data_IF_713599704890
#
_entry.id   IF_713599704890
#
_cell.length_a   1.000
_cell.length_b   1.000
_cell.length_c   1.000
_cell.angle_alpha   90.00
_cell.angle_beta   90.00
_cell.angle_gamma   90.00
#
_symmetry.space_group_name_H-M   'P 1'
#
loop_
_entity.id
_entity.type
_entity.pdbx_description
1 polymer ?
#
# COMPACT_ATOMS: atom_id res chain seq x y z
N UNK A 1 -10.54 3.94 9.90
CA UNK A 1 -9.86 4.49 8.77
C UNK A 1 -8.68 5.10 9.03
N UNK A 2 -7.41 4.90 8.17
CA UNK A 2 -6.12 5.24 8.28
C UNK A 2 -6.33 6.47 7.11
N UNK A 3 -5.42 7.37 6.79
CA UNK A 3 -5.14 8.45 6.02
C UNK A 3 -3.88 8.01 5.46
N UNK A 4 -3.64 7.85 4.40
CA UNK A 4 -2.77 7.72 3.30
C UNK A 4 -2.01 8.76 2.87
N UNK A 5 -3.20 9.89 2.61
CA UNK A 5 -2.56 11.09 2.52
C UNK A 5 -3.62 11.99 3.38
N UNK A 6 -2.93 12.93 4.17
CA UNK A 6 -3.96 13.63 5.05
C UNK A 6 -4.67 14.59 3.96
N UNK A 7 -5.59 15.30 4.62
CA UNK A 7 -5.98 16.41 4.12
C UNK A 7 -5.23 17.74 4.77
N UNK A 8 -4.64 17.88 4.20
CA UNK A 8 -3.51 19.66 4.18
C UNK A 8 -4.39 20.23 3.67
N UNK A 9 -4.70 20.40 2.18
CA UNK A 9 -4.73 21.79 1.89
C UNK A 9 -6.56 21.91 1.26
N UNK A 10 -7.31 22.58 0.87
CA UNK A 10 -8.65 22.95 0.02
C UNK A 10 -8.28 22.52 -1.22
N UNK A 11 -8.88 21.48 -1.94
CA UNK A 11 -8.65 20.92 -3.45
C UNK A 11 -7.33 20.31 -3.77
N UNK A 12 -7.20 19.57 -2.60
CA UNK A 12 -5.83 18.50 -2.68
C UNK A 12 -7.12 17.01 -2.45
N UNK A 13 -6.71 15.94 -3.60
CA UNK A 13 -7.12 14.99 -3.32
C UNK A 13 -6.50 14.38 -1.68
N UNK A 14 -7.48 13.84 -1.24
CA UNK A 14 -7.33 12.82 0.53
C UNK A 14 -6.96 11.25 -0.33
N UNK A 15 -6.46 10.88 0.29
CA UNK A 15 -6.84 9.04 0.45
C UNK A 15 -6.71 8.52 1.62
N UNK A 16 -7.22 7.75 1.65
CA UNK A 16 -7.93 6.91 3.03
C UNK A 16 -8.17 5.41 2.86
N UNK A 17 -7.68 4.58 4.23
CA UNK A 17 -7.67 3.20 3.77
C UNK A 17 -9.12 3.08 4.69
N UNK A 18 -9.79 2.45 4.35
CA UNK A 18 -11.12 1.86 5.52
C UNK A 18 -11.04 0.38 5.33
N UNK A 19 -11.49 0.22 6.70
CA UNK A 19 -11.63 -1.42 6.62
C UNK A 19 -13.21 -2.07 5.96
N UNK A 20 -13.23 -2.93 5.20
CA UNK A 20 -14.53 -3.59 4.97
C UNK A 20 -15.50 -3.72 5.52
N UNK A 21 -15.87 -3.28 6.83
CA UNK A 21 -16.83 -3.19 7.77
C UNK A 21 -17.38 -1.55 7.84
N UNK A 22 -16.49 -0.79 7.32
CA UNK A 22 -17.12 1.08 7.18
C UNK A 22 -16.87 1.73 5.85
N UNK A 23 -16.80 0.57 4.98
CA UNK A 23 -16.82 0.93 3.80
C UNK A 23 -17.79 1.70 3.51
N UNK A 24 -18.95 0.80 3.15
CA UNK A 24 -20.56 1.40 2.84
C UNK A 24 -20.33 2.39 3.44
N UNK A 25 -20.52 2.73 4.89
CA UNK A 25 -20.83 3.98 5.49
C UNK A 25 -20.50 5.01 5.34
N UNK A 26 -19.44 5.03 5.20
CA UNK A 26 -18.39 5.87 4.76
C UNK A 26 -18.67 6.50 3.09
N UNK A 27 -18.83 5.45 2.18
CA UNK A 27 -19.31 5.99 0.78
C UNK A 27 -20.38 6.61 0.54
N UNK A 28 -21.70 6.62 1.73
CA UNK A 28 -22.79 6.79 1.75
C UNK A 28 -22.88 8.01 2.59
N UNK A 29 -22.34 8.27 3.65
CA UNK A 29 -21.85 9.93 4.00
C UNK A 29 -21.28 10.61 2.79
N UNK A 30 -19.99 10.10 2.31
CA UNK A 30 -19.68 10.97 1.41
C UNK A 30 -20.66 11.39 0.09
N UNK A 31 -21.60 10.75 -0.54
CA UNK A 31 -22.56 10.64 -1.44
C UNK A 31 -23.29 11.62 -1.12
N UNK A 32 -23.83 11.57 0.28
CA UNK A 32 -25.03 12.26 1.18
C UNK A 32 -24.05 13.74 0.83
N UNK A 33 -23.05 14.45 1.04
CA UNK A 33 -22.04 15.57 1.29
C UNK A 33 -22.18 16.09 -0.16
N UNK A 34 -22.49 15.25 -1.26
CA UNK A 34 -22.04 15.41 -2.67
C UNK A 34 -20.58 15.40 -3.14
N UNK A 35 -19.27 14.76 -2.03
CA UNK A 35 -18.33 14.75 -2.54
C UNK A 35 -17.86 13.65 -3.44
N UNK A 36 -17.10 14.45 -4.30
CA UNK A 36 -16.70 13.19 -5.46
C UNK A 36 -15.56 12.44 -5.08
N UNK A 37 -15.77 11.32 -5.49
CA UNK A 37 -14.53 9.75 -4.82
C UNK A 37 -14.51 8.74 -5.70
N UNK A 38 -13.64 7.97 -5.52
CA UNK A 38 -13.44 7.06 -6.29
C UNK A 38 -12.43 5.98 -5.75
N UNK A 39 -12.84 4.66 -5.70
CA UNK A 39 -12.42 3.75 -5.45
C UNK A 39 -10.59 3.15 -5.81
N UNK A 40 -9.60 3.63 -5.50
CA UNK A 40 -8.51 2.95 -5.58
C UNK A 40 -8.10 1.62 -6.38
N UNK A 41 -8.25 1.08 -4.97
CA UNK A 41 -8.16 -0.62 -5.22
C UNK A 41 -9.83 -0.90 -4.20
N UNK A 42 -10.30 -2.13 -4.48
CA UNK A 42 -11.50 -2.92 -3.79
C UNK A 42 -10.82 -4.20 -2.87
N UNK A 43 -9.42 -4.63 -2.80
CA UNK A 43 -8.74 -5.38 -2.56
C UNK A 43 -7.33 -5.24 -1.99
N UNK A 44 -6.98 -4.32 -0.87
CA UNK A 44 -5.49 -3.91 -0.39
C UNK A 44 -5.07 -5.29 0.10
N UNK A 45 -5.53 -6.53 0.38
CA UNK A 45 -4.75 -8.17 0.50
C UNK A 45 -4.33 -8.49 -0.55
N UNK A 46 -4.86 -7.87 -1.85
CA UNK A 46 -4.14 -8.63 -3.29
C UNK A 46 -2.98 -7.99 -3.53
N UNK A 47 -3.17 -6.79 -3.34
CA UNK A 47 -1.68 -5.92 -3.38
C UNK A 47 -0.49 -6.53 -2.56
N UNK A 48 -0.96 -6.68 -0.94
CA UNK A 48 0.06 -7.57 -0.37
C UNK A 48 0.71 -8.88 -0.59
N UNK A 49 -0.07 -9.65 -0.88
CA UNK A 49 0.04 -10.71 -1.47
C UNK A 49 0.79 -10.95 -2.86
N UNK A 50 0.46 -10.14 -4.00
CA UNK A 50 1.49 -9.68 -4.20
C UNK A 50 3.08 -9.32 -4.44
N UNK A 51 2.77 -8.24 -3.59
CA UNK A 51 4.00 -7.98 -2.79
C UNK A 51 5.42 -8.84 -2.52
N UNK A 52 4.61 -9.99 -1.56
CA UNK A 52 4.89 -11.18 -1.05
C UNK A 52 5.20 -11.91 -2.38
N UNK A 53 4.76 -12.16 -3.17
CA UNK A 53 5.06 -13.09 -4.03
C UNK A 53 6.18 -13.08 -4.85
N UNK A 54 6.35 -11.39 -5.15
CA UNK A 54 7.13 -10.70 -5.87
C UNK A 54 8.74 -10.25 -4.82
N UNK A 55 8.69 -10.56 -3.94
CA UNK A 55 9.22 -10.48 -2.58
C UNK A 55 10.04 -11.79 -2.49
N UNK A 56 9.32 -12.65 -2.61
CA UNK A 56 10.10 -14.20 -2.33
C UNK A 56 11.62 -14.52 -2.65
N UNK A 57 12.07 -15.15 -1.82
CA UNK A 57 13.89 -15.15 -2.12
C UNK A 57 13.73 -16.37 -3.18
N UNK A 58 13.72 -16.00 -4.34
CA UNK A 58 13.34 -16.99 -5.23
C UNK A 58 12.67 -17.15 -6.88
N UNK A 59 12.10 -16.34 -6.41
CA UNK A 59 11.29 -15.54 -7.59
C UNK A 59 12.31 -15.19 -8.68
N UNK A 60 12.94 -15.59 -10.14
CA UNK A 60 13.46 -15.27 -11.23
C UNK A 60 14.41 -14.14 -11.12
N UNK A 61 14.95 -13.67 -9.89
CA UNK A 61 16.47 -12.56 -10.05
C UNK A 61 17.36 -13.46 -9.20
N UNK A 62 17.26 -14.83 -8.72
CA UNK A 62 18.36 -15.58 -8.41
C UNK A 62 19.31 -15.98 -9.32
N UNK A 63 19.80 -15.16 -10.12
CA UNK A 63 21.04 -15.19 -10.91
C UNK A 63 21.71 -14.31 -11.44
N UNK A 64 23.04 -13.35 -10.79
CA UNK A 64 24.20 -12.98 -11.21
C UNK A 64 24.55 -11.31 -10.12
N UNK A 65 24.06 -11.39 -8.91
CA UNK A 65 24.78 -10.16 -8.16
C UNK A 65 24.89 -10.78 -6.73
N UNK A 66 26.46 -10.88 -6.53
CA UNK A 66 27.43 -10.92 -5.95
C UNK A 66 26.78 -9.55 -4.97
N UNK A 67 25.86 -8.83 -4.32
CA UNK A 67 25.82 -8.09 -3.41
C UNK A 67 24.08 -7.74 -2.70
N UNK A 68 23.70 -6.95 -2.43
CA UNK A 68 22.62 -6.33 -2.00
C UNK A 68 21.75 -6.11 -3.36
N UNK A 69 20.49 -6.55 -3.18
CA UNK A 69 19.54 -6.18 -4.17
C UNK A 69 18.72 -5.28 -3.64
N UNK A 70 19.05 -4.24 -4.36
CA UNK A 70 17.81 -2.97 -4.77
C UNK A 70 16.90 -3.00 -4.91
N UNK A 71 16.06 -4.00 -5.95
CA UNK A 71 15.05 -3.84 -6.50
C UNK A 71 14.32 -5.05 -5.84
N UNK A 72 14.51 -5.21 -4.57
CA UNK A 72 13.74 -5.89 -4.01
C UNK A 72 13.40 -5.36 -2.24
N UNK A 73 12.53 -5.77 -1.38
CA UNK A 73 12.00 -5.49 -0.08
C UNK A 73 12.97 -5.97 0.42
N UNK A 74 13.49 -5.85 1.62
CA UNK A 74 14.52 -6.44 2.34
C UNK A 74 14.25 -6.36 4.00
N UNK A 75 13.99 -7.48 4.76
CA UNK A 75 14.42 -7.42 6.41
C UNK A 75 14.88 -6.39 7.15
N UNK A 76 14.50 -5.61 8.16
CA UNK A 76 15.37 -4.79 9.10
C UNK A 76 16.70 -5.30 9.18
N UNK A 77 17.17 -6.49 9.27
CA UNK A 77 18.13 -6.87 9.78
C UNK A 77 18.88 -7.73 8.84
N UNK A 78 18.55 -7.39 7.62
CA UNK A 78 19.31 -6.93 6.48
C UNK A 78 20.13 -5.74 5.67
N UNK A 79 19.17 -4.74 6.40
CA UNK A 79 19.54 -3.64 6.13
C UNK A 79 20.39 -3.08 7.12
N UNK A 80 20.59 -3.71 8.02
CA UNK A 80 21.58 -3.79 9.12
C UNK A 80 22.41 -4.49 9.25
N UNK A 81 23.32 -4.50 8.24
CA UNK A 81 24.82 -4.62 8.64
C UNK A 81 25.45 -4.43 9.76
N UNK A 82 25.64 -5.63 9.96
CA UNK A 82 26.31 -5.66 11.13
C UNK A 82 27.97 -5.11 10.85
N UNK A 83 28.35 -3.98 11.96
CA UNK A 83 29.33 -3.07 11.94
C UNK A 83 30.58 -4.02 12.41
#
# INVERSE_FOLDING_TARGET
IDFWKEPTREMQNVTVHVPPEGASKLEGVLRDIGLKFYTITDDLEEWIEREREDNYPGSHLQGRTTGFAFDVYHPLDEVRMPI
#
